data_IF_931656042545
#
_entry.id   IF_931656042545
#
_cell.length_a   1.000
_cell.length_b   1.000
_cell.length_c   1.000
_cell.angle_alpha   90.00
_cell.angle_beta   90.00
_cell.angle_gamma   90.00
#
_symmetry.space_group_name_H-M   'P 1'
#
loop_
_entity.id
_entity.type
_entity.pdbx_description
1 polymer ?
#
# COMPACT_ATOMS: atom_id res chain seq x y z
N UNK A 1 0.46 -4.81 -28.54
CA UNK A 1 1.58 -5.02 -27.67
C UNK A 1 1.10 -4.58 -25.88
N UNK A 2 1.46 -5.43 -24.98
CA UNK A 2 1.07 -5.82 -23.76
C UNK A 2 2.04 -5.11 -22.82
N UNK A 3 1.96 -3.58 -22.57
CA UNK A 3 2.62 -2.89 -22.15
C UNK A 3 2.04 -3.08 -20.46
N UNK A 4 3.01 -4.28 -20.01
CA UNK A 4 3.02 -4.56 -18.50
C UNK A 4 3.16 -3.13 -17.51
N UNK A 5 1.94 -3.17 -16.63
CA UNK A 5 1.67 -1.79 -15.60
C UNK A 5 2.61 -1.43 -14.79
N UNK A 6 4.25 -1.95 -14.94
CA UNK A 6 5.36 -1.55 -14.09
C UNK A 6 6.59 -1.02 -14.96
N UNK A 7 6.36 -0.90 -16.60
CA UNK A 7 6.99 0.30 -17.20
C UNK A 7 7.32 1.71 -17.21
N UNK A 8 5.77 2.09 -16.26
CA UNK A 8 5.45 3.34 -16.20
C UNK A 8 6.76 4.23 -15.06
N UNK A 9 7.08 5.35 -15.03
CA UNK A 9 7.17 6.72 -13.92
C UNK A 9 5.78 6.76 -13.05
N UNK A 10 4.66 6.98 -13.81
CA UNK A 10 3.88 6.62 -12.96
C UNK A 10 3.41 5.19 -12.69
N UNK A 11 4.00 4.13 -12.58
CA UNK A 11 3.31 2.65 -12.25
C UNK A 11 3.66 3.04 -10.58
N UNK A 12 2.17 3.12 -10.04
CA UNK A 12 1.82 3.21 -8.75
C UNK A 12 2.35 1.56 -8.65
N UNK A 13 3.75 1.22 -7.98
CA UNK A 13 4.07 -0.21 -7.40
C UNK A 13 4.62 0.13 -5.73
N UNK A 14 4.05 -0.58 -5.28
CA UNK A 14 4.03 -0.43 -3.80
C UNK A 14 5.39 -1.75 -3.43
N UNK A 15 6.62 -1.40 -3.14
CA UNK A 15 7.01 -2.77 -2.54
C UNK A 15 7.13 -3.15 -0.77
N UNK A 16 6.64 -4.09 -0.58
CA UNK A 16 6.70 -4.29 1.24
C UNK A 16 8.05 -4.84 1.81
N UNK A 17 8.60 -4.00 2.55
CA UNK A 17 9.65 -4.67 3.18
C UNK A 17 9.17 -5.13 4.60
N UNK A 18 9.85 -5.80 5.30
CA UNK A 18 9.64 -6.72 6.60
C UNK A 18 8.30 -7.44 6.60
N UNK A 19 7.80 -7.99 7.85
CA UNK A 19 6.92 -8.72 8.51
C UNK A 19 6.40 -9.82 7.88
N UNK A 20 5.53 -10.08 8.07
CA UNK A 20 4.66 -10.97 6.93
C UNK A 20 4.41 -11.05 5.37
N UNK A 21 4.35 -9.85 5.18
CA UNK A 21 4.46 -10.44 3.61
C UNK A 21 5.64 -9.19 2.57
N UNK A 22 6.90 -10.02 3.03
CA UNK A 22 8.27 -9.27 2.57
C UNK A 22 7.89 -9.49 1.22
N UNK A 23 8.39 -8.34 0.58
CA UNK A 23 9.06 -8.46 -1.19
C UNK A 23 8.14 -8.60 -2.09
N UNK A 24 6.64 -8.60 -1.67
CA UNK A 24 5.52 -8.05 -1.75
C UNK A 24 5.28 -6.61 -2.84
N UNK A 25 5.38 -7.06 -4.43
CA UNK A 25 4.93 -5.73 -5.14
C UNK A 25 3.53 -5.92 -5.11
N UNK A 26 2.90 -4.75 -5.56
CA UNK A 26 1.29 -4.43 -5.58
C UNK A 26 1.20 -2.89 -6.16
N UNK A 27 0.24 -3.16 -6.97
CA UNK A 27 -0.60 -1.41 -7.44
C UNK A 27 -0.86 -0.35 -6.36
N UNK A 28 -1.00 0.37 -6.42
CA UNK A 28 -0.73 1.48 -5.17
C UNK A 28 -2.04 1.08 -5.33
N UNK A 29 -2.91 1.58 -6.33
CA UNK A 29 -4.46 1.87 -5.76
C UNK A 29 -5.09 0.54 -5.25
N UNK A 30 -4.64 -0.81 -5.93
CA UNK A 30 -5.36 -2.11 -5.10
C UNK A 30 -4.08 -2.41 -3.80
N UNK A 31 -3.45 -1.87 -3.66
CA UNK A 31 -2.68 -1.80 -1.85
C UNK A 31 -3.49 -0.86 -0.92
N UNK A 32 -3.86 0.78 -1.68
CA UNK A 32 -4.68 0.90 -0.68
C UNK A 32 -6.49 0.84 -0.65
N UNK A 33 -6.95 -0.25 -1.78
CA UNK A 33 -7.83 -0.62 -1.75
C UNK A 33 -8.39 -1.63 -0.74
N UNK A 34 -7.50 -2.68 -0.85
CA UNK A 34 -6.60 -3.39 0.42
C UNK A 34 -6.95 -3.40 2.01
N UNK A 35 -5.89 -2.27 2.28
CA UNK A 35 -6.04 -1.25 3.51
C UNK A 35 -7.22 -0.90 3.57
N UNK A 36 -8.25 0.06 3.22
CA UNK A 36 -9.54 0.25 2.96
C UNK A 36 -10.38 -1.05 3.03
N UNK A 37 -10.19 -2.12 2.52
CA UNK A 37 -11.16 -3.18 3.01
C UNK A 37 -10.82 -3.71 4.08
N UNK A 38 -9.86 -3.90 4.65
CA UNK A 38 -9.18 -4.27 6.08
C UNK A 38 -9.65 -3.65 6.89
N UNK A 39 -9.99 -2.66 6.80
CA UNK A 39 -10.96 -1.58 7.91
C UNK A 39 -12.48 -1.72 7.88
N UNK A 40 -12.53 -1.81 6.85
CA UNK A 40 -14.00 -2.24 6.38
C UNK A 40 -14.76 -3.49 7.36
N UNK A 41 -14.18 -4.43 7.00
CA UNK A 41 -13.81 -5.43 7.58
C UNK A 41 -13.55 -5.69 9.58
N UNK A 42 -13.49 -4.76 9.30
CA UNK A 42 -12.98 -4.16 11.19
C UNK A 42 -12.02 -5.46 11.34
N UNK A 43 -11.17 -5.93 10.72
CA UNK A 43 -10.09 -6.95 11.07
C UNK A 43 -9.08 -6.33 12.14
N UNK A 44 -8.58 -7.60 12.98
CA UNK A 44 -7.79 -7.04 14.10
C UNK A 44 -6.43 -6.87 12.95
N UNK A 45 -5.84 -5.60 13.83
CA UNK A 45 -4.36 -5.89 13.38
C UNK A 45 -3.13 -6.94 13.71
N UNK A 46 -3.56 -7.86 14.54
CA UNK A 46 -2.96 -9.18 14.56
C UNK A 46 -3.21 -9.85 14.19
N UNK A 47 -4.35 -10.27 12.84
CA UNK A 47 -4.62 -10.99 11.88
C UNK A 47 -4.15 -10.94 10.52
N UNK A 48 -4.30 -12.10 9.82
CA UNK A 48 -4.13 -11.67 8.51
C UNK A 48 -4.71 -10.77 7.57
N UNK A 49 -5.83 -10.88 8.30
CA UNK A 49 -6.97 -9.47 7.17
C UNK A 49 -6.47 -8.21 7.71
N UNK A 50 -5.56 -7.91 8.81
CA UNK A 50 -5.39 -6.83 9.23
C UNK A 50 -4.17 -6.54 8.95
N UNK A 51 -2.88 -6.95 8.87
CA UNK A 51 -1.44 -7.10 8.35
C UNK A 51 -1.32 -5.43 7.43
N UNK A 52 -1.90 -6.06 6.42
CA UNK A 52 -1.36 -4.76 5.54
C UNK A 52 -1.76 -3.55 5.61
N UNK A 53 -2.68 -3.48 7.11
CA UNK A 53 -2.57 -2.02 7.23
C UNK A 53 -1.23 -1.39 8.35
N UNK A 54 -0.32 -2.29 8.51
CA UNK A 54 0.79 -2.23 9.41
C UNK A 54 1.96 -2.52 8.93
N UNK A 55 2.13 -1.19 7.79
CA UNK A 55 2.76 -0.99 6.79
C UNK A 55 2.69 0.18 6.54
N UNK A 56 3.96 1.11 6.51
CA UNK A 56 3.95 2.69 6.33
C UNK A 56 4.57 3.01 5.09
N UNK A 57 4.34 4.13 4.52
CA UNK A 57 5.47 4.50 3.32
C UNK A 57 6.82 5.29 3.95
N UNK A 58 8.03 4.82 3.60
CA UNK A 58 8.87 5.43 3.69
C UNK A 58 9.40 6.35 2.98
N UNK A 59 10.37 7.26 2.88
CA UNK A 59 10.80 8.10 2.13
C UNK A 59 12.14 7.42 0.81
N UNK A 60 11.89 5.97 0.90
CA UNK A 60 12.76 4.74 0.54
C UNK A 60 11.95 4.66 -1.07
N UNK A 61 12.95 4.39 -2.13
CA UNK A 61 12.25 3.97 -3.35
C UNK A 61 13.55 2.79 -3.72
N UNK A 62 12.98 1.63 -4.34
CA UNK A 62 14.16 0.58 -4.74
C UNK A 62 13.75 0.56 -5.91
N UNK A 63 14.77 0.91 -6.73
CA UNK A 63 14.97 0.91 -8.23
C UNK A 63 15.87 -0.43 -8.69
N UNK A 64 14.75 -1.13 -9.54
CA UNK A 64 15.88 -2.48 -10.29
C UNK A 64 16.17 -2.20 -11.84
N UNK A 65 16.44 -3.60 -11.82
CA UNK A 65 18.04 -3.96 -12.43
C UNK A 65 17.33 -3.28 -14.51
N UNK A 66 15.84 -3.12 -14.38
CA UNK A 66 15.29 -2.63 -15.37
C UNK A 66 15.26 -1.22 -15.74
N UNK A 67 15.43 -0.43 -14.02
CA UNK A 67 15.74 1.05 -13.90
C UNK A 67 13.99 1.67 -13.42
N UNK A 68 13.55 0.67 -13.14
CA UNK A 68 11.96 0.63 -12.51
C UNK A 68 12.07 1.02 -11.39
N UNK A 69 11.45 2.22 -10.98
CA UNK A 69 11.74 3.01 -9.73
C UNK A 69 10.21 2.88 -8.99
N UNK A 70 10.47 1.67 -7.74
CA UNK A 70 8.86 1.38 -7.32
C UNK A 70 8.96 1.72 -5.09
N UNK A 71 7.84 2.47 -4.92
CA UNK A 71 7.85 3.20 -3.38
C UNK A 71 7.90 1.87 -2.72
N UNK A 72 8.92 2.29 -1.44
CA UNK A 72 8.70 1.66 -0.26
C UNK A 72 7.82 1.13 0.96
N UNK A 73 7.80 0.59 1.44
CA UNK A 73 6.48 0.69 2.58
C UNK A 73 6.87 -0.50 3.52
N UNK A 74 7.26 0.03 5.02
CA UNK A 74 7.72 -0.80 5.96
C UNK A 74 7.03 -1.37 6.93
N UNK A 75 6.95 -2.47 6.85
CA UNK A 75 6.01 -2.76 8.17
C UNK A 75 6.86 -2.44 9.62
N UNK A 76 5.89 -2.04 10.21
CA UNK A 76 5.59 -1.59 11.58
C UNK A 76 5.29 -2.55 12.75
N UNK A 77 6.11 -2.19 13.58
CA UNK A 77 5.62 -3.26 15.02
C UNK A 77 4.74 -2.89 15.59
N UNK A 78 3.71 -3.62 16.34
CA UNK A 78 2.44 -3.13 17.27
C UNK A 78 2.91 -1.98 18.08
N UNK A 79 4.17 -2.08 18.87
CA UNK A 79 4.41 -1.27 19.95
C UNK A 79 4.52 0.52 19.17
N UNK A 80 5.03 0.63 18.07
CA UNK A 80 5.26 1.33 17.49
C UNK A 80 3.55 1.97 16.82
N UNK A 81 2.62 1.41 16.42
CA UNK A 81 1.25 1.42 16.84
C UNK A 81 0.65 2.51 18.07
N UNK A 82 1.29 1.97 18.93
CA UNK A 82 0.65 2.08 20.36
C UNK A 82 0.95 3.51 20.36
N UNK A 83 2.46 3.77 20.16
CA UNK A 83 3.11 5.12 20.27
C UNK A 83 2.55 6.89 19.35
N UNK A 84 2.24 6.02 17.84
CA UNK A 84 1.07 6.80 17.43
C UNK A 84 -0.28 7.35 17.79
N UNK A 85 -1.20 6.74 18.93
CA UNK A 85 -1.90 6.46 19.29
C UNK A 85 -3.51 6.35 18.26
N UNK A 86 -3.34 6.25 16.85
CA UNK A 86 -3.86 6.10 15.89
C UNK A 86 -3.49 5.11 14.86
N UNK A 87 -4.16 4.95 13.62
CA UNK A 87 -3.85 4.16 12.70
C UNK A 87 -3.30 5.50 11.28
N UNK A 88 -2.28 5.12 10.39
CA UNK A 88 -1.33 6.20 9.74
C UNK A 88 -2.20 5.33 8.65
N UNK A 89 -2.50 6.79 8.14
CA UNK A 89 -3.57 6.88 6.77
C UNK A 89 -2.51 7.71 5.82
N UNK A 90 -2.28 7.43 4.81
CA UNK A 90 -1.51 8.26 3.33
C UNK A 90 -3.03 9.69 3.52
N UNK A 91 -2.32 10.33 2.65
CA UNK A 91 -3.33 11.77 1.89
C UNK A 91 -4.43 10.96 1.15
N UNK A 92 -4.10 10.01 0.45
CA UNK A 92 -4.81 9.35 -0.80
C UNK A 92 -6.25 8.42 -0.11
N UNK A 93 -6.09 8.02 1.04
CA UNK A 93 -6.44 6.98 2.34
C UNK A 93 -7.40 7.97 2.54
N UNK A 94 -6.99 9.64 3.26
CA UNK A 94 -7.90 10.20 3.90
C UNK A 94 -8.85 11.04 2.81
N UNK A 95 -8.43 11.34 1.56
CA UNK A 95 -9.73 11.10 1.20
C UNK A 95 -11.12 10.64 0.53
N UNK A 96 -12.51 11.46 0.44
CA UNK A 96 -13.59 10.21 0.37
C UNK A 96 -13.40 9.59 -0.65
N UNK A 97 -14.03 8.18 -0.24
CA UNK A 97 -13.86 7.49 -1.55
C UNK A 97 -14.57 7.29 -2.86
N UNK A 98 -15.48 8.97 -3.01
CA UNK A 98 -15.56 9.41 -4.06
C UNK A 98 -15.01 9.36 -4.99
N UNK A 99 -13.63 9.41 -5.08
CA UNK A 99 -12.68 9.57 -6.61
C UNK A 99 -12.07 8.64 -7.31
N UNK A 100 -12.09 7.24 -6.86
CA UNK A 100 -11.36 5.98 -7.03
C UNK A 100 -12.48 5.58 -7.85
N UNK A 101 -14.08 5.75 -7.89
CA UNK A 101 -15.29 5.25 -8.65
C UNK A 101 -14.99 5.99 -9.86
N UNK A 102 -14.10 6.69 -10.63
CA UNK A 102 -14.51 7.04 -12.07
C UNK A 102 -13.80 6.35 -12.88
N UNK A 103 -13.65 5.40 -13.39
CA UNK A 103 -12.98 4.65 -14.74
C UNK A 103 -12.99 3.49 -15.33
N UNK A 104 -14.26 3.59 -15.35
CA UNK A 104 -14.73 2.30 -16.54
C UNK A 104 -16.20 3.00 -17.15
N UNK A 105 -15.87 4.04 -17.74
CA UNK A 105 -16.90 4.19 -18.53
C UNK A 105 -16.56 3.95 -19.99
N UNK A 106 -17.40 2.97 -20.83
CA UNK A 106 -17.73 2.72 -22.10
C UNK A 106 -16.54 1.77 -23.03
#
# INVERSE_FOLDING_TARGET
MSGYAWTDPYSDVVLLRGGPRPHRGFFYADWLATRAASRRMRCPLGDYGGWSRRYAPTTDTHTDEHGRTTRVWEHIDPGQWGRWGREYLTPDEELPAARFRTGRAA
#
